data_IF_779286122146
#
_entry.id   IF_779286122146
#
_cell.length_a   1.000
_cell.length_b   1.000
_cell.length_c   1.000
_cell.angle_alpha   90.00
_cell.angle_beta   90.00
_cell.angle_gamma   90.00
#
_symmetry.space_group_name_H-M   'P 1'
#
loop_
_entity.id
_entity.type
_entity.pdbx_description
1 polymer ?
#
# COMPACT_ATOMS: atom_id res chain seq x y z
N UNK A 1 -0.68 1.46 -12.84
CA UNK A 1 -0.80 0.17 -11.80
C UNK A 1 -0.99 1.02 -10.05
N UNK A 2 -1.21 0.60 -9.58
CA UNK A 2 -1.38 1.26 -8.39
C UNK A 2 -1.43 0.40 -6.99
N UNK A 3 -0.30 0.89 -6.39
CA UNK A 3 0.44 0.28 -5.01
C UNK A 3 -0.09 1.08 -3.75
N UNK A 4 -0.57 0.16 -2.67
CA UNK A 4 -0.80 0.79 -1.74
C UNK A 4 -0.15 0.55 -0.54
N UNK A 5 0.98 0.60 0.55
CA UNK A 5 1.80 0.51 2.02
C UNK A 5 0.83 0.75 2.76
N UNK A 6 -0.08 0.24 3.31
CA UNK A 6 -0.47 -0.04 4.81
C UNK A 6 0.67 -0.17 5.66
N UNK A 7 1.13 0.34 6.63
CA UNK A 7 2.30 0.43 7.56
C UNK A 7 1.46 0.51 8.87
N UNK A 8 1.89 -0.40 9.50
CA UNK A 8 1.61 -0.38 11.16
C UNK A 8 2.37 0.18 11.76
N UNK A 9 1.87 1.07 12.30
CA UNK A 9 3.01 1.86 13.74
C UNK A 9 2.21 1.83 15.04
N UNK A 10 1.10 1.16 15.29
CA UNK A 10 1.28 0.82 16.29
C UNK A 10 2.33 0.50 17.70
N UNK A 11 1.66 0.52 18.71
CA UNK A 11 3.17 0.45 20.11
C UNK A 11 3.85 -0.78 19.64
N UNK A 12 3.11 -1.41 19.54
CA UNK A 12 3.74 -3.22 18.88
C UNK A 12 4.47 -3.40 18.37
N UNK A 13 4.49 -2.27 17.56
CA UNK A 13 5.83 -2.29 16.32
C UNK A 13 6.92 -1.94 16.73
N UNK A 14 7.35 -1.19 18.11
CA UNK A 14 8.03 -0.17 18.79
C UNK A 14 9.57 -1.27 18.72
N UNK A 15 10.94 -0.25 18.47
CA UNK A 15 12.31 -1.20 18.35
C UNK A 15 12.35 -1.57 17.07
N UNK A 16 13.40 -2.58 17.10
CA UNK A 16 13.48 -3.31 15.69
C UNK A 16 12.40 -3.38 14.82
N UNK A 17 11.06 -3.98 15.29
CA UNK A 17 10.16 -3.93 14.16
C UNK A 17 9.80 -2.58 13.56
N UNK A 18 9.69 -1.48 13.91
CA UNK A 18 9.76 -0.56 13.02
C UNK A 18 10.72 -0.01 12.29
N UNK A 19 12.18 -0.33 12.70
CA UNK A 19 13.40 -0.28 11.79
C UNK A 19 13.30 -1.41 10.87
N UNK A 20 12.91 -2.78 10.77
CA UNK A 20 12.52 -3.07 9.28
C UNK A 20 11.68 -3.30 8.74
N UNK A 21 10.46 -2.34 9.14
CA UNK A 21 9.07 -2.42 8.62
C UNK A 21 9.66 -0.93 7.14
N UNK A 22 10.77 0.07 7.92
CA UNK A 22 11.39 1.17 7.02
C UNK A 22 12.08 1.43 6.33
N UNK A 23 13.12 -0.32 6.53
CA UNK A 23 13.75 -0.72 5.30
C UNK A 23 13.11 -1.32 4.40
N UNK A 24 12.22 -2.16 4.67
CA UNK A 24 11.51 -2.94 3.92
C UNK A 24 10.46 -2.21 2.89
N UNK A 25 9.82 -1.16 3.29
CA UNK A 25 9.34 -0.10 3.24
C UNK A 25 9.84 1.02 1.88
N UNK A 26 10.79 1.00 2.05
CA UNK A 26 12.19 1.38 1.18
C UNK A 26 12.45 0.66 -0.13
N UNK A 27 12.93 -0.35 0.41
CA UNK A 27 12.85 -1.25 -0.78
C UNK A 27 11.89 -1.86 -1.85
N UNK A 28 10.61 -1.14 -1.00
CA UNK A 28 9.44 -1.83 -1.83
C UNK A 28 9.22 -0.75 -2.93
N UNK A 29 9.31 0.29 -2.43
CA UNK A 29 9.54 1.98 -2.68
C UNK A 29 10.15 2.01 -4.35
N UNK A 30 11.89 1.22 -4.06
CA UNK A 30 12.41 1.35 -4.58
C UNK A 30 12.27 0.47 -5.77
N UNK A 31 12.05 -0.13 -5.68
CA UNK A 31 11.41 -1.97 -6.58
C UNK A 31 10.20 -1.72 -7.38
N UNK A 32 9.07 -0.67 -7.41
CA UNK A 32 8.25 -0.09 -7.68
C UNK A 32 8.80 0.52 -9.45
N UNK A 33 7.81 -0.36 -10.11
CA UNK A 33 8.10 0.18 -11.74
C UNK A 33 7.96 1.54 -12.18
N UNK A 34 9.04 1.98 -12.91
CA UNK A 34 8.75 3.80 -12.91
C UNK A 34 7.38 4.12 -13.55
N UNK A 35 7.48 5.74 -12.84
CA UNK A 35 5.50 6.29 -13.46
C UNK A 35 4.55 5.41 -12.56
N UNK A 36 4.57 4.09 -12.04
CA UNK A 36 3.96 3.48 -11.24
C UNK A 36 2.99 4.85 -9.85
N UNK A 37 1.58 4.56 -9.67
CA UNK A 37 0.62 4.92 -8.44
C UNK A 37 1.27 4.35 -7.33
N UNK A 38 1.66 5.01 -6.44
CA UNK A 38 1.97 4.43 -4.74
C UNK A 38 1.22 5.57 -3.81
N UNK A 39 0.73 4.91 -2.75
CA UNK A 39 0.85 5.56 -1.47
C UNK A 39 1.20 4.57 -0.58
N UNK A 40 1.48 5.54 0.46
CA UNK A 40 1.43 5.18 1.78
C UNK A 40 0.13 5.99 3.43
N UNK A 41 0.44 4.53 3.55
CA UNK A 41 -1.33 5.12 4.77
C UNK A 41 -0.68 4.39 5.99
N UNK A 42 -0.14 5.20 7.18
CA UNK A 42 0.19 4.65 8.23
C UNK A 42 -1.48 4.55 9.14
N UNK A 43 -1.15 3.63 10.09
CA UNK A 43 -1.77 2.87 10.66
C UNK A 43 -1.44 2.86 12.58
N UNK A 44 -2.84 2.83 13.18
CA UNK A 44 -2.65 2.65 14.60
C UNK A 44 -4.09 2.53 15.12
N UNK A 45 -4.48 3.31 16.25
CA UNK A 45 -6.07 3.32 16.94
C UNK A 45 -6.14 4.82 15.67
N UNK A 46 -5.32 5.17 15.15
CA UNK A 46 -6.22 6.18 13.91
C UNK A 46 -5.16 6.09 12.62
N UNK A 47 -5.51 5.90 11.83
CA UNK A 47 -5.11 6.06 10.70
C UNK A 47 -4.88 7.09 9.39
N UNK A 48 -4.15 7.26 8.57
CA UNK A 48 -3.79 8.35 7.48
C UNK A 48 -3.26 8.31 6.15
N UNK A 49 -3.38 8.62 5.23
CA UNK A 49 -2.69 8.67 3.96
C UNK A 49 -1.58 9.33 3.82
N UNK A 50 -0.35 9.40 3.41
CA UNK A 50 0.71 10.12 3.13
C UNK A 50 0.16 11.55 1.90
N UNK A 51 -0.39 11.10 1.45
CA UNK A 51 -1.29 12.44 -0.07
C UNK A 51 -2.25 12.90 0.72
N UNK A 52 -2.15 14.00 0.68
CA UNK A 52 -3.49 15.37 0.79
C UNK A 52 -4.45 14.81 -0.11
N UNK A 53 -4.27 15.15 -1.07
CA UNK A 53 -5.22 15.08 -2.01
C UNK A 53 -5.96 13.81 -2.87
N UNK A 54 -5.57 12.75 -1.75
CA UNK A 54 -5.84 11.52 -2.17
C UNK A 54 -5.38 10.90 -3.29
N UNK A 55 -4.20 11.21 -3.83
CA UNK A 55 -4.22 10.96 -5.66
C UNK A 55 -3.13 10.15 -5.42
N UNK A 56 -2.20 9.94 -3.93
CA UNK A 56 -0.91 9.49 -4.26
C UNK A 56 0.21 9.67 -4.89
N UNK A 57 1.23 9.33 -5.13
CA UNK A 57 2.47 9.72 -5.71
C UNK A 57 2.53 9.01 -7.40
N UNK A 58 3.22 9.71 -8.14
CA UNK A 58 3.70 9.32 -9.23
C UNK A 58 5.51 8.65 -8.58
N UNK A 59 5.59 7.49 -8.64
CA UNK A 59 7.07 6.58 -8.59
C UNK A 59 7.95 7.58 -9.89
N UNK A 60 8.33 8.60 -9.17
CA UNK A 60 9.73 9.67 -10.42
C UNK A 60 10.59 9.70 -8.46
N UNK A 61 12.12 10.56 -9.24
CA UNK A 61 12.65 10.45 -7.93
C UNK A 61 12.54 11.92 -7.12
N UNK A 62 12.00 12.74 -7.72
CA UNK A 62 11.50 14.03 -6.50
C UNK A 62 10.48 12.94 -5.89
N UNK A 63 9.43 12.75 -5.95
CA UNK A 63 8.21 12.21 -4.98
C UNK A 63 8.85 11.20 -4.03
N UNK A 64 10.01 10.24 -4.82
CA UNK A 64 10.29 9.22 -4.01
C UNK A 64 11.30 9.85 -2.95
N UNK A 65 12.17 10.92 -2.89
CA UNK A 65 13.10 11.82 -2.04
C UNK A 65 12.05 12.30 -1.17
N UNK A 66 11.36 13.03 -1.45
CA UNK A 66 10.31 13.53 -0.45
C UNK A 66 9.88 12.54 0.46
N UNK A 67 8.91 11.13 -0.25
CA UNK A 67 8.25 10.25 0.41
C UNK A 67 9.85 9.51 1.50
N UNK A 68 10.86 9.33 1.00
CA UNK A 68 11.63 8.63 1.77
C UNK A 68 12.29 9.70 2.88
N UNK A 69 12.42 10.94 3.20
CA UNK A 69 12.21 12.19 4.54
C UNK A 69 11.60 11.87 5.27
N UNK A 70 9.93 11.39 4.89
CA UNK A 70 8.84 11.25 5.56
C UNK A 70 8.71 10.18 6.20
N UNK A 71 9.22 9.00 5.63
CA UNK A 71 9.79 7.47 6.09
C UNK A 71 10.42 7.70 7.40
N UNK A 72 11.81 8.64 7.17
CA UNK A 72 12.72 8.64 8.10
C UNK A 72 12.41 9.18 9.30
N UNK A 73 11.18 10.14 9.20
CA UNK A 73 10.49 10.22 10.35
C UNK A 73 9.45 9.46 11.42
N UNK A 74 9.08 8.06 10.90
CA UNK A 74 8.05 7.32 11.14
C UNK A 74 8.56 6.74 12.25
N UNK A 75 7.89 6.90 13.35
CA UNK A 75 7.69 5.58 14.74
C UNK A 75 6.49 5.05 15.45
N UNK A 76 6.55 4.24 15.95
CA UNK A 76 5.76 3.26 16.27
C UNK A 76 4.72 3.93 17.64
N UNK A 77 4.27 5.16 17.14
CA UNK A 77 3.68 6.21 17.66
C UNK A 77 2.17 6.35 17.92
N UNK A 78 1.62 5.78 16.90
CA UNK A 78 -0.35 5.49 16.98
C UNK A 78 -0.94 4.66 17.20
N UNK A 79 -0.18 4.10 19.06
CA UNK A 79 -1.44 3.63 19.65
C UNK A 79 -1.25 2.06 19.84
N UNK A 80 -3.16 2.10 19.62
CA UNK A 80 -2.91 0.45 19.10
C UNK A 80 -3.23 0.00 17.92
N UNK A 81 -4.27 -1.52 17.72
CA UNK A 81 -4.14 -1.41 16.21
C UNK A 81 -5.73 -1.54 15.62
N UNK A 82 -5.67 -0.94 14.78
CA UNK A 82 -7.14 -1.06 13.86
C UNK A 82 -7.00 -1.22 12.52
N UNK A 83 -6.32 -2.65 11.86
CA UNK A 83 -6.43 -3.05 10.63
C UNK A 83 -7.86 -2.88 9.53
N UNK A 84 -8.66 -2.79 10.06
CA UNK A 84 -10.20 -2.88 9.17
C UNK A 84 -10.24 -1.84 8.69
N UNK A 85 -10.04 -0.42 8.89
CA UNK A 85 -10.85 1.27 8.83
C UNK A 85 -9.87 1.19 7.66
N UNK A 86 -8.68 1.11 7.72
CA UNK A 86 -7.05 1.68 6.71
C UNK A 86 -6.92 0.22 5.78
N UNK A 87 -7.76 -0.85 5.72
CA UNK A 87 -8.10 -1.80 4.42
C UNK A 87 -8.66 -1.35 4.11
N UNK A 88 -10.05 -1.07 4.47
CA UNK A 88 -11.29 -0.91 3.57
C UNK A 88 -11.26 0.53 3.22
N UNK A 89 -10.70 1.50 3.83
CA UNK A 89 -9.86 2.50 3.15
C UNK A 89 -9.04 2.73 1.61
N UNK A 90 -8.02 2.02 1.92
CA UNK A 90 -7.61 1.21 0.66
C UNK A 90 -8.12 0.60 -0.18
N UNK A 91 -9.14 -0.19 -0.04
CA UNK A 91 -9.90 -0.77 -0.84
C UNK A 91 -10.70 -0.15 -2.01
N UNK A 92 -11.44 0.86 -1.14
CA UNK A 92 -11.98 1.83 -1.34
C UNK A 92 -11.55 2.86 -2.44
N UNK A 93 -10.17 2.93 -2.14
CA UNK A 93 -9.50 4.00 -2.69
C UNK A 93 -9.67 4.27 -4.14
N UNK A 94 -10.47 5.57 -5.05
CA UNK A 94 -10.40 5.72 -5.99
C UNK A 94 -9.63 6.40 -6.74
N UNK A 95 -8.29 5.75 -7.08
CA UNK A 95 -7.66 6.62 -7.95
C UNK A 95 -7.79 6.77 -9.08
N UNK A 96 -9.08 7.86 -9.32
CA UNK A 96 -9.00 8.93 -10.65
C UNK A 96 -10.62 9.78 -10.38
N UNK A 97 -10.23 10.86 -10.36
CA UNK A 97 -11.49 11.53 -11.26
C UNK A 97 -11.06 12.39 -12.20
N UNK A 98 -10.85 11.59 -13.38
CA UNK A 98 -10.68 12.30 -14.83
C UNK A 98 -12.37 12.81 -14.52
N UNK A 99 -12.17 14.43 -14.57
CA UNK A 99 -13.75 14.71 -14.97
C UNK A 99 -14.01 14.62 -16.48
N UNK A 100 -15.37 15.04 -16.36
CA UNK A 100 -16.12 14.38 -17.92
C UNK A 100 -15.28 15.88 -18.85
N UNK A 101 -14.81 17.12 -18.10
CA UNK A 101 -14.04 18.44 -18.62
C UNK A 101 -12.68 18.13 -19.04
N UNK A 102 -11.91 16.93 -18.23
CA UNK A 102 -11.10 16.32 -18.49
C UNK A 102 -10.96 15.42 -19.84
N UNK A 103 -11.98 14.38 -19.55
CA UNK A 103 -12.59 13.57 -20.88
C UNK A 103 -12.59 14.43 -22.11
N UNK A 104 -13.27 15.59 -21.74
CA UNK A 104 -13.42 16.46 -23.04
C UNK A 104 -12.07 17.06 -23.91
N UNK A 105 -11.20 17.58 -22.78
CA UNK A 105 -9.84 18.31 -23.35
C UNK A 105 -9.27 17.39 -23.95
N UNK A 106 -9.12 16.18 -23.11
CA UNK A 106 -8.04 14.98 -23.55
C UNK A 106 -8.64 14.20 -25.05
N UNK A 107 -9.78 14.68 -25.09
CA UNK A 107 -10.28 13.65 -26.63
C UNK A 107 -9.96 14.89 -27.55
N UNK A 108 -9.63 16.29 -27.24
CA UNK A 108 -9.15 17.41 -28.34
C UNK A 108 -7.77 17.21 -28.22
N UNK A 109 -7.22 16.44 -27.11
CA UNK A 109 -5.58 16.33 -27.60
C UNK A 109 -5.23 15.01 -27.95
N UNK A 110 -5.95 14.09 -28.00
CA UNK A 110 -5.66 12.96 -28.10
C UNK A 110 -5.67 12.58 -29.92
N UNK A 111 -6.83 13.44 -30.25
CA UNK A 111 -6.84 13.41 -32.04
C UNK A 111 -5.46 13.75 -32.29
N UNK A 112 -4.52 14.61 -32.19
CA UNK A 112 -3.63 14.75 -32.82
C UNK A 112 -2.06 14.08 -32.18
N UNK A 113 -2.38 13.50 -30.72
CA UNK A 113 -1.21 12.31 -29.94
C UNK A 113 -1.54 11.02 -30.29
N UNK A 114 -2.54 10.33 -30.75
CA UNK A 114 -2.92 9.49 -30.94
C UNK A 114 -2.13 8.85 -33.20
N UNK A 115 -1.30 9.71 -33.40
CA UNK A 115 -0.44 9.46 -34.36
C UNK A 115 0.93 9.22 -33.91
N UNK A 116 1.36 9.46 -32.90
CA UNK A 116 2.65 9.20 -32.18
C UNK A 116 3.05 8.34 -31.32
N UNK A 117 2.90 7.75 -30.16
CA UNK A 117 2.83 6.76 -29.50
C UNK A 117 1.88 6.38 -28.56
N UNK A 118 2.00 5.54 -27.83
CA UNK A 118 1.02 4.20 -27.08
C UNK A 118 1.00 5.08 -25.60
N UNK A 119 -0.03 5.51 -25.70
CA UNK A 119 -0.88 5.91 -24.25
C UNK A 119 -1.69 5.07 -23.73
N UNK A 120 -1.76 4.82 -22.60
CA UNK A 120 -2.50 3.68 -21.61
C UNK A 120 -3.95 4.28 -21.35
N UNK A 121 -5.08 3.21 -22.09
CA UNK A 121 -6.26 3.55 -21.95
C UNK A 121 -6.95 3.61 -20.62
N UNK A 122 -7.64 5.07 -20.98
CA UNK A 122 -8.55 5.97 -19.48
C UNK A 122 -9.64 4.69 -19.34
N UNK A 123 -9.90 4.55 -18.46
CA UNK A 123 -11.22 3.90 -17.73
C UNK A 123 -11.26 2.61 -17.73
N UNK A 124 -9.92 1.78 -16.98
CA UNK A 124 -9.69 0.86 -16.42
C UNK A 124 -9.59 0.65 -14.59
N UNK A 125 -10.73 0.04 -14.08
CA UNK A 125 -10.94 -0.23 -12.48
C UNK A 125 -9.41 -0.90 -12.62
N UNK A 126 -7.99 -0.55 -12.38
CA UNK A 126 -7.25 -1.11 -11.93
C UNK A 126 -6.87 -2.27 -10.65
N UNK A 127 -6.78 -3.01 -10.77
CA UNK A 127 -6.92 -3.93 -9.56
C UNK A 127 -5.56 -3.50 -8.80
N UNK A 128 -5.91 -3.31 -7.84
CA UNK A 128 -4.42 -2.36 -6.47
C UNK A 128 -4.09 -3.29 -5.70
N UNK A 129 -2.36 -3.11 -5.71
CA UNK A 129 -2.00 -4.45 -5.12
C UNK A 129 -1.56 -3.35 -3.72
N UNK A 130 -2.27 -4.19 -2.54
CA UNK A 130 -2.22 -3.56 -0.85
C UNK A 130 -1.04 -4.33 -0.41
N UNK A 131 0.01 -3.95 0.09
CA UNK A 131 0.87 -4.58 0.58
C UNK A 131 0.69 -3.79 2.56
N UNK A 132 0.53 -4.90 3.57
CA UNK A 132 0.47 -4.83 4.52
C UNK A 132 1.63 -5.49 5.65
N UNK A 133 1.82 -4.19 6.14
CA UNK A 133 3.43 -4.34 6.88
C UNK A 133 3.03 -4.35 8.12
N UNK A 134 2.79 -5.70 9.12
CA UNK A 134 2.35 -5.60 10.34
C UNK A 134 2.98 -7.10 11.23
N UNK A 135 2.98 -6.74 12.75
CA UNK A 135 3.14 -7.84 13.46
C UNK A 135 1.62 -8.98 13.71
N UNK A 136 0.88 -7.98 13.33
CA UNK A 136 -0.10 -8.98 13.06
C UNK A 136 -1.35 -9.17 14.18
N UNK A 137 -1.39 -7.96 15.22
CA UNK A 137 -2.18 -7.54 16.33
C UNK A 137 -3.28 -7.43 15.55
N UNK A 138 -4.37 -8.02 15.96
CA UNK A 138 -5.63 -7.81 15.44
C UNK A 138 -6.84 -8.18 16.40
N UNK A 139 -8.01 -7.19 16.93
CA UNK A 139 -9.18 -8.14 17.81
C UNK A 139 -9.89 -8.94 17.14
N UNK A 140 -10.53 -8.61 15.85
CA UNK A 140 -11.17 -9.74 15.36
C UNK A 140 -10.65 -9.57 13.44
N UNK A 141 -9.76 -10.74 13.53
CA UNK A 141 -9.01 -11.54 12.55
C UNK A 141 -10.31 -11.46 11.48
N UNK A 142 -11.86 -12.36 11.68
CA UNK A 142 -12.52 -12.58 10.44
C UNK A 142 -13.06 -11.76 9.73
N UNK A 143 -13.44 -10.81 10.37
CA UNK A 143 -13.64 -9.29 9.49
C UNK A 143 -13.05 -8.77 8.65
N UNK A 144 -11.97 -8.62 9.19
CA UNK A 144 -10.45 -8.13 8.30
C UNK A 144 -10.17 -9.12 7.05
N UNK A 145 -10.15 -10.35 7.04
CA UNK A 145 -10.76 -11.88 6.39
C UNK A 145 -11.84 -11.44 5.37
N UNK A 146 -12.97 -10.72 5.80
CA UNK A 146 -14.06 -11.18 5.27
C UNK A 146 -14.32 -9.88 4.05
N UNK A 147 -13.91 -8.75 5.02
CA UNK A 147 -13.55 -7.01 3.91
C UNK A 147 -12.48 -7.71 2.70
N UNK A 148 -11.30 -8.19 2.99
CA UNK A 148 -10.96 -9.17 2.05
C UNK A 148 -11.55 -9.66 1.33
N UNK A 149 -12.06 -10.96 1.08
CA UNK A 149 -12.63 -11.79 0.57
C UNK A 149 -13.62 -10.99 -0.23
N UNK A 150 -14.53 -9.84 0.19
CA UNK A 150 -15.58 -9.34 -0.43
C UNK A 150 -15.04 -8.82 -1.65
N UNK A 151 -13.60 -7.87 -2.02
CA UNK A 151 -13.42 -6.89 -2.26
C UNK A 151 -12.08 -7.37 -3.39
N UNK A 152 -11.69 -9.35 -3.56
CA UNK A 152 -10.51 -10.00 -4.65
C UNK A 152 -11.00 -8.99 -6.01
N UNK A 153 -11.68 -8.67 -6.10
CA UNK A 153 -12.30 -7.70 -7.97
C UNK A 153 -11.82 -6.61 -7.89
N UNK A 154 -11.21 -5.95 -6.71
CA UNK A 154 -10.81 -4.22 -6.32
C UNK A 154 -9.29 -4.16 -6.17
N UNK A 155 -8.79 -5.40 -5.17
CA UNK A 155 -7.36 -5.72 -4.56
C UNK A 155 -7.22 -6.73 -4.70
N UNK A 156 -5.59 -7.37 -4.79
CA UNK A 156 -4.54 -7.91 -4.57
C UNK A 156 -4.02 -7.62 -3.07
N UNK A 157 -4.13 -8.57 -1.89
CA UNK A 157 -3.51 -8.05 -0.86
C UNK A 157 -2.59 -9.02 -0.36
N UNK A 158 -1.29 -8.19 -0.17
CA UNK A 158 0.13 -8.97 0.35
C UNK A 158 0.15 -8.27 1.46
N UNK A 159 0.82 -9.15 2.62
CA UNK A 159 0.91 -9.51 3.47
C UNK A 159 2.77 -9.81 4.28
N UNK A 160 3.11 -8.95 5.05
CA UNK A 160 4.91 -8.87 5.52
C UNK A 160 4.51 -8.80 7.28
N UNK A 161 4.74 -10.41 7.67
CA UNK A 161 4.71 -10.40 9.03
C UNK A 161 6.06 -10.20 9.14
N UNK A 162 5.86 -9.02 10.08
CA UNK A 162 7.27 -8.13 10.61
C UNK A 162 7.37 -8.68 12.22
N UNK A 163 9.01 -9.09 12.42
CA UNK A 163 9.41 -9.71 13.81
C UNK A 163 9.01 -11.10 13.75
N UNK A 164 9.84 -11.65 15.14
CA UNK A 164 9.95 -13.08 15.00
C UNK A 164 8.20 -13.74 15.88
N UNK A 165 7.94 -12.60 16.47
CA UNK A 165 6.64 -12.51 17.29
C UNK A 165 4.80 -12.43 16.57
N UNK A 166 5.22 -12.37 15.08
CA UNK A 166 4.48 -11.85 14.07
C UNK A 166 3.15 -12.77 14.70
N UNK A 167 1.99 -12.57 14.10
CA UNK A 167 0.84 -13.24 13.91
C UNK A 167 0.74 -14.16 12.60
N UNK A 168 1.37 -15.32 12.14
CA UNK A 168 1.35 -16.18 11.44
C UNK A 168 0.09 -16.60 10.65
N UNK A 169 -0.87 -16.72 11.64
CA UNK A 169 -2.18 -16.89 10.74
C UNK A 169 -3.00 -15.65 10.23
N UNK A 170 -3.12 -14.54 10.86
CA UNK A 170 -3.21 -13.36 10.10
C UNK A 170 -2.74 -12.95 8.86
N UNK A 171 -1.22 -13.06 9.00
CA UNK A 171 -0.47 -12.69 7.84
C UNK A 171 -0.96 -13.40 6.85
N UNK A 172 -0.82 -14.98 7.07
CA UNK A 172 -1.38 -15.91 5.80
C UNK A 172 -2.96 -16.13 5.32
N UNK A 173 -3.65 -16.03 6.34
CA UNK A 173 -5.47 -15.98 6.20
C UNK A 173 -5.38 -15.06 4.99
N UNK A 174 -4.70 -13.16 5.66
CA UNK A 174 -5.18 -12.35 4.98
C UNK A 174 -4.80 -12.16 3.40
N UNK A 175 -3.48 -12.37 2.77
CA UNK A 175 -3.27 -12.56 1.95
C UNK A 175 -3.95 -13.56 1.26
N UNK A 176 -4.09 -14.70 1.37
CA UNK A 176 -4.99 -15.62 0.94
C UNK A 176 -6.04 -15.69 0.72
N UNK A 177 -6.77 -14.47 1.87
CA UNK A 177 -8.60 -13.92 1.65
C UNK A 177 -8.43 -12.65 0.57
N UNK A 178 -7.12 -11.75 0.33
CA UNK A 178 -7.33 -10.69 -0.37
C UNK A 178 -6.39 -11.18 -2.13
N UNK A 179 -6.52 -12.86 -2.62
CA UNK A 179 -5.41 -13.39 -3.30
C UNK A 179 -4.27 -12.98 -3.74
N UNK A 180 -3.49 -12.39 -2.70
CA UNK A 180 -2.08 -12.20 -3.00
C UNK A 180 -1.13 -12.81 -2.40
N UNK A 181 0.51 -12.31 -1.94
CA UNK A 181 1.11 -13.35 -1.39
C UNK A 181 1.83 -12.66 0.05
N UNK A 182 2.16 -13.48 0.82
CA UNK A 182 2.77 -12.89 2.06
C UNK A 182 4.02 -13.24 2.45
N UNK A 183 5.10 -13.00 2.87
CA UNK A 183 6.26 -12.72 3.52
C UNK A 183 6.50 -13.05 4.89
N UNK A 184 7.37 -13.40 5.82
CA UNK A 184 7.99 -12.99 7.17
C UNK A 184 9.31 -12.63 6.95
N UNK A 185 9.36 -10.84 7.67
CA UNK A 185 10.47 -10.58 7.95
C UNK A 185 10.79 -10.76 9.16
N UNK A 186 12.16 -11.14 9.60
CA UNK A 186 12.61 -11.79 10.96
C UNK A 186 13.59 -10.61 11.18
N UNK A 187 14.02 -10.68 12.63
CA UNK A 187 15.30 -9.58 13.03
C UNK A 187 16.59 -10.28 12.16
N UNK A 188 16.76 -11.45 11.66
CA UNK A 188 18.52 -11.62 11.24
C UNK A 188 18.16 -11.85 9.76
N UNK A 189 16.97 -11.66 9.25
CA UNK A 189 16.26 -11.66 7.43
C UNK A 189 17.75 -10.51 6.33
N UNK A 190 17.95 -11.09 5.37
CA UNK A 190 17.91 -10.52 4.20
C UNK A 190 16.90 -10.11 3.50
N UNK A 191 16.79 -9.04 4.24
CA UNK A 191 15.09 -8.56 3.57
C UNK A 191 15.11 -8.07 1.77
N UNK A 192 16.12 -7.80 1.66
CA UNK A 192 16.32 -8.01 -0.19
C UNK A 192 15.90 -9.32 -1.18
N UNK A 193 16.26 -10.58 -0.01
CA UNK A 193 15.68 -11.99 -0.86
C UNK A 193 14.10 -11.80 -0.49
N UNK A 194 13.45 -11.27 0.08
CA UNK A 194 11.83 -11.47 0.38
C UNK A 194 11.27 -10.48 -0.49
N UNK A 195 11.59 -9.15 -1.18
CA UNK A 195 11.33 -8.02 -1.94
C UNK A 195 11.23 -8.44 -3.48
#
# INVERSE_FOLDING_TARGET
>A
MVFIFLVDRSGSMRGNKMEMTLKALRLFIKSLPPNARFEIVSFGTKYYGSSKDRQGFINNDDNVNKINVAIARMSADLGGTNIHDPLEYAIKRLFIKVTPKQIEEQKLRDMHTLMKSPTEPIGQELIRKIFLLTDGAVNDPASVLNLARQNQHKAQIHTFGIGNGCSKYLVKELSRAGRGSYSFVEEDDNLNAKI
#
